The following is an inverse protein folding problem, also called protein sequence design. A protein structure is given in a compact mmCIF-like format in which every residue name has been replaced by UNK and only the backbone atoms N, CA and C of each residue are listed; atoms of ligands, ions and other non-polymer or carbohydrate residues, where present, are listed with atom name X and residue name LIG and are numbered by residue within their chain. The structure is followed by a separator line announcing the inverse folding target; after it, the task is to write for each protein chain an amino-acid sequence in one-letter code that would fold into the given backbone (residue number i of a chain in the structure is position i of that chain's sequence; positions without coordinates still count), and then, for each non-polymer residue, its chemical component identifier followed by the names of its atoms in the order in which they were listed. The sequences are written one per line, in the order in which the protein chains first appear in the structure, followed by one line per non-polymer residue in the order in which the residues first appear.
data_IF_241566746393
#
_entry.id   IF_241566746393
#
_cell.length_a   1.000
_cell.length_b   1.000
_cell.length_c   1.000
_cell.angle_alpha   90.00
_cell.angle_beta   90.00
_cell.angle_gamma   90.00
#
_symmetry.space_group_name_H-M   'P 1'
#
loop_
_entity.id
_entity.type
_entity.pdbx_description
1 polymer ?
#
# COMPACT_ATOMS: atom_id res chain seq x y z
N UNK A 1 -3.74 -10.49 -25.61
CA UNK A 1 -4.45 -9.57 -25.15
C UNK A 1 -3.22 -8.76 -24.38
N UNK A 2 -2.85 -7.43 -24.43
CA UNK A 2 -1.99 -6.87 -24.14
C UNK A 2 -2.58 -6.28 -22.52
N UNK A 3 -1.81 -6.63 -21.86
CA UNK A 3 -2.22 -5.98 -20.67
C UNK A 3 -1.77 -4.87 -20.19
N UNK A 4 -1.98 -3.20 -20.26
CA UNK A 4 -1.90 -2.08 -19.76
C UNK A 4 -1.14 -2.32 -18.34
N UNK A 5 0.29 -1.78 -18.04
CA UNK A 5 0.57 -1.63 -17.21
C UNK A 5 1.17 -0.34 -16.85
N UNK A 6 0.54 0.06 -15.51
CA UNK A 6 0.76 1.49 -15.08
C UNK A 6 1.47 1.34 -13.18
N UNK A 7 2.74 1.47 -13.70
CA UNK A 7 3.57 1.31 -12.71
C UNK A 7 3.85 2.72 -12.19
N UNK A 8 3.67 3.23 -10.56
CA UNK A 8 4.02 4.36 -10.18
C UNK A 8 5.35 4.04 -9.31
N UNK A 9 6.01 4.67 -9.25
CA UNK A 9 7.25 4.62 -8.53
C UNK A 9 7.40 5.71 -7.22
N UNK A 10 6.86 5.27 -5.79
CA UNK A 10 6.50 6.28 -4.74
C UNK A 10 8.43 6.91 -5.02
N UNK A 11 8.56 8.28 -4.27
CA UNK A 11 9.63 8.54 -3.91
C UNK A 11 10.60 7.56 -3.11
N UNK A 12 12.22 7.84 -3.16
CA UNK A 12 12.72 7.25 -2.17
C UNK A 12 12.45 7.22 -0.66
N UNK A 13 12.61 6.34 0.24
CA UNK A 13 12.69 6.35 1.00
C UNK A 13 13.65 6.91 2.00
N UNK A 14 13.96 7.49 2.67
CA UNK A 14 15.28 7.95 2.87
C UNK A 14 16.52 6.66 3.59
N UNK A 15 17.56 7.05 3.20
CA UNK A 15 18.64 5.97 4.02
C UNK A 15 18.18 4.62 4.73
N UNK A 16 17.44 5.42 5.95
CA UNK A 16 17.16 4.98 7.03
C UNK A 16 16.54 3.52 6.79
N UNK A 17 15.77 3.60 5.56
CA UNK A 17 15.27 2.25 5.35
C UNK A 17 15.81 1.16 5.06
N UNK A 18 17.06 1.32 5.15
CA UNK A 18 18.21 0.07 4.91
C UNK A 18 18.72 -0.32 6.06
N UNK A 19 17.99 0.34 7.15
CA UNK A 19 18.43 -0.09 8.37
C UNK A 19 17.25 -0.49 9.38
N UNK A 20 15.83 -0.43 9.05
CA UNK A 20 15.08 -1.38 9.36
C UNK A 20 14.60 -2.46 8.38
N UNK A 21 15.80 -3.08 7.39
CA UNK A 21 14.92 -4.06 6.85
C UNK A 21 13.26 -4.30 6.76
N UNK A 22 13.11 -3.15 5.92
CA UNK A 22 11.54 -3.02 5.11
C UNK A 22 11.51 -3.75 4.16
N UNK A 23 10.67 -4.17 3.62
CA UNK A 23 10.51 -5.08 2.23
C UNK A 23 9.94 -4.72 1.55
N UNK A 24 10.60 -4.46 -0.17
CA UNK A 24 9.79 -3.75 -1.11
C UNK A 24 8.44 -4.36 -1.18
N UNK A 25 7.91 -4.19 -1.55
CA UNK A 25 6.22 -4.81 -2.53
C UNK A 25 5.70 -3.68 -3.35
N UNK A 26 4.72 -4.63 -4.21
CA UNK A 26 4.13 -3.84 -5.29
C UNK A 26 2.87 -4.29 -4.80
N UNK A 27 1.84 -2.63 -4.65
CA UNK A 27 0.65 -2.88 -4.58
C UNK A 27 -0.01 -2.50 -5.60
N UNK A 28 -1.05 -3.30 -6.03
CA UNK A 28 -1.63 -3.33 -7.29
C UNK A 28 -3.34 -3.42 -6.80
N UNK A 29 -3.98 -2.95 -7.92
CA UNK A 29 -5.41 -3.23 -8.46
C UNK A 29 -5.88 -3.23 -9.83
N UNK A 30 -7.02 -3.93 -10.06
CA UNK A 30 -7.70 -3.74 -11.32
C UNK A 30 -8.58 -2.80 -11.59
N UNK A 31 -8.61 -1.90 -12.00
CA UNK A 31 -9.57 -1.23 -12.17
C UNK A 31 -10.82 -1.73 -13.51
N UNK A 32 -11.92 -0.60 -12.89
CA UNK A 32 -13.06 -1.67 -14.09
C UNK A 32 -13.00 -1.42 -15.27
N UNK A 33 -12.06 -0.81 -15.91
CA UNK A 33 -11.79 -1.45 -17.00
C UNK A 33 -10.34 -2.82 -17.37
N UNK A 34 -10.35 -3.07 -16.49
CA UNK A 34 -9.76 -4.62 -16.60
C UNK A 34 -8.32 -3.89 -16.98
N UNK A 35 -7.57 -2.87 -16.66
CA UNK A 35 -6.43 -2.10 -16.50
C UNK A 35 -5.48 -2.44 -15.31
N UNK A 36 -4.78 -2.64 -14.89
CA UNK A 36 -4.05 -2.90 -13.64
C UNK A 36 -3.25 -1.77 -13.83
N UNK A 37 -3.04 -1.45 -12.34
CA UNK A 37 -2.32 0.04 -11.54
C UNK A 37 -1.68 -0.73 -10.52
N UNK A 38 -0.25 -0.04 -10.28
CA UNK A 38 0.82 -0.86 -9.95
C UNK A 38 1.27 0.68 -8.76
N UNK A 39 2.17 0.11 -7.88
CA UNK A 39 2.77 1.14 -7.28
C UNK A 39 3.78 -0.08 -5.97
N UNK A 40 5.15 0.70 -6.22
CA UNK A 40 6.22 -0.10 -5.57
C UNK A 40 6.37 0.60 -4.14
N UNK A 41 5.98 0.18 -3.02
CA UNK A 41 6.36 0.82 -1.69
C UNK A 41 7.43 0.13 -0.90
N UNK A 42 8.08 0.29 0.22
CA UNK A 42 8.65 -0.16 1.04
C UNK A 42 8.14 0.07 2.62
N UNK A 43 7.79 -0.91 3.30
CA UNK A 43 6.75 -1.20 4.21
C UNK A 43 7.91 -2.73 5.13
N UNK A 44 7.40 -2.51 6.33
CA UNK A 44 7.55 -3.45 7.68
C UNK A 44 6.67 -4.16 7.11
N UNK A 45 5.21 -3.92 6.92
CA UNK A 45 3.89 -4.46 7.64
C UNK A 45 3.17 -5.01 6.16
N UNK A 46 1.83 -5.70 6.29
CA UNK A 46 1.03 -5.83 5.00
C UNK A 46 0.29 -4.30 5.10
N UNK A 47 -0.33 -4.24 6.24
CA UNK A 47 -1.25 -3.07 6.16
C UNK A 47 -0.95 -1.62 5.34
N UNK A 48 0.93 -1.33 6.14
CA UNK A 48 1.65 -0.47 5.55
C UNK A 48 1.69 0.00 4.41
N UNK A 49 2.26 -1.09 4.00
CA UNK A 49 2.01 -1.22 1.88
C UNK A 49 0.85 -0.96 1.86
N UNK A 50 0.05 -1.36 1.86
CA UNK A 50 -1.33 -1.04 1.61
C UNK A 50 -1.67 0.23 1.60
N UNK A 51 -1.40 0.76 2.48
CA UNK A 51 -1.63 2.22 3.05
C UNK A 51 -0.77 3.14 2.04
N UNK A 52 0.20 2.60 1.89
CA UNK A 52 1.40 3.57 0.96
C UNK A 52 1.28 3.55 0.01
N UNK A 53 0.36 2.70 -0.69
CA UNK A 53 -0.05 2.00 -2.08
C UNK A 53 -1.36 3.09 -2.50
N UNK A 54 -2.00 2.85 -1.40
CA UNK A 54 -3.06 3.69 -1.48
C UNK A 54 -2.54 5.36 -1.60
N UNK A 55 -1.68 5.68 -0.55
CA UNK A 55 -1.75 7.16 -1.14
C UNK A 55 -1.12 7.45 -2.23
N UNK A 56 -0.02 6.23 -2.72
CA UNK A 56 0.78 6.45 -4.49
C UNK A 56 -0.80 6.65 -5.27
N UNK A 57 -1.71 5.90 -5.53
CA UNK A 57 -2.71 5.96 -6.18
C UNK A 57 -3.16 7.39 -5.91
N UNK A 58 -3.85 7.61 -5.05
CA UNK A 58 -4.30 9.15 -5.05
C UNK A 58 -3.43 9.93 -5.40
N UNK A 59 -2.15 10.11 -5.56
CA UNK A 59 -1.19 11.14 -6.53
C UNK A 59 -1.73 11.17 -7.70
N UNK A 60 -1.69 10.37 -8.30
CA UNK A 60 -2.09 9.53 -9.55
C UNK A 60 -3.58 10.29 -9.85
N UNK A 61 -4.53 10.43 -8.83
CA UNK A 61 -6.04 10.47 -9.42
C UNK A 61 -6.69 9.32 -9.88
N UNK A 62 -6.00 8.52 -8.64
CA UNK A 62 -6.59 6.92 -8.70
C UNK A 62 -7.01 6.30 -7.42
N UNK A 63 -8.66 6.58 -7.14
CA UNK A 63 -8.70 5.73 -6.23
C UNK A 63 -9.75 5.00 -6.23
N UNK A 64 -9.51 3.75 -5.94
CA UNK A 64 -10.01 2.51 -5.72
C UNK A 64 -10.89 2.62 -4.66
N UNK A 65 -12.25 2.03 -5.26
CA UNK A 65 -13.40 1.86 -4.16
C UNK A 65 -13.27 0.90 -2.90
N UNK A 66 -14.07 1.07 -2.07
CA UNK A 66 -14.18 0.22 -1.01
C UNK A 66 -13.87 -1.53 -0.76
N UNK A 67 -14.70 -1.35 -1.79
CA UNK A 67 -14.66 -3.28 -2.25
C UNK A 67 -13.74 -3.74 -2.90
N UNK A 68 -12.69 -2.48 -3.52
CA UNK A 68 -12.17 -3.29 -4.81
C UNK A 68 -10.86 -3.86 -3.76
N UNK A 69 -10.14 -4.87 -4.25
CA UNK A 69 -9.46 -5.91 -3.74
C UNK A 69 -7.60 -5.35 -4.29
N UNK A 70 -6.77 -4.78 -2.96
CA UNK A 70 -5.54 -4.60 -3.25
C UNK A 70 -4.78 -5.61 -3.18
N UNK A 71 -4.35 -6.25 -4.33
CA UNK A 71 -3.12 -6.89 -4.31
C UNK A 71 -1.64 -6.62 -3.90
N UNK A 72 -1.51 -6.91 -2.53
CA UNK A 72 0.34 -6.76 -2.23
C UNK A 72 1.39 -7.79 -2.22
N UNK A 73 2.18 -7.56 -3.25
CA UNK A 73 3.09 -8.66 -3.47
C UNK A 73 4.07 -8.21 -2.37
N UNK A 74 5.08 -9.33 -1.96
CA UNK A 74 6.00 -8.96 -1.42
C UNK A 74 7.28 -9.43 -1.95
N UNK A 75 8.57 -9.22 -1.80
CA UNK A 75 9.90 -9.65 -2.26
C UNK A 75 10.08 -11.02 -2.61
N UNK A 76 9.52 -11.73 -1.21
CA UNK A 76 9.27 -12.93 -0.79
C UNK A 76 8.58 -13.89 -1.71
N UNK A 77 8.10 -13.41 -3.07
CA UNK A 77 7.05 -14.02 -3.68
C UNK A 77 5.87 -14.13 -2.74
N UNK A 78 5.35 -13.58 -1.79
CA UNK A 78 4.53 -14.35 -1.03
C UNK A 78 2.85 -12.91 -1.49
N UNK A 79 1.63 -12.92 -1.78
CA UNK A 79 1.14 -12.05 -1.85
C UNK A 79 -0.01 -12.17 -0.69
N UNK A 80 -0.65 -11.55 -0.57
CA UNK A 80 -1.75 -10.63 0.07
C UNK A 80 -2.55 -10.09 -0.71
N UNK A 81 -4.03 -10.59 -0.72
CA UNK A 81 -5.02 -9.61 -1.19
C UNK A 81 -5.90 -8.79 0.06
N UNK A 82 -6.22 -7.79 0.08
CA UNK A 82 -6.69 -6.49 0.92
C UNK A 82 -7.99 -5.85 0.61
N UNK A 83 -9.02 -5.50 1.09
CA UNK A 83 -10.06 -4.92 0.61
C UNK A 83 -9.57 -3.61 0.97
N UNK A 84 -10.00 -2.25 0.46
CA UNK A 84 -9.50 -1.01 1.08
C UNK A 84 -9.93 -0.74 2.21
N UNK A 85 -11.78 -0.73 2.12
CA UNK A 85 -12.64 -1.00 3.48
C UNK A 85 -11.41 -1.72 4.51
N UNK A 86 -10.97 -2.48 4.61
CA UNK A 86 -10.23 -3.62 5.34
C UNK A 86 -9.09 -2.75 6.27
N UNK A 87 -8.46 -2.10 5.00
CA UNK A 87 -7.10 -1.16 5.26
C UNK A 87 -7.53 -0.21 6.58
N UNK A 88 -8.82 0.26 5.35
CA UNK A 88 -9.32 2.13 6.69
C UNK A 88 -9.50 1.66 7.62
N UNK A 89 -10.02 0.17 8.32
CA UNK A 89 -10.50 -0.31 9.44
C UNK A 89 -9.12 -0.68 10.17
N UNK A 90 -8.03 -0.95 9.70
CA UNK A 90 -7.06 -1.46 10.45
C UNK A 90 -6.53 0.30 10.99
N UNK A 91 -6.66 1.24 9.41
CA UNK A 91 -6.19 2.47 10.65
C UNK A 91 -7.10 2.97 11.97
N UNK A 92 -8.26 2.93 11.95
CA UNK A 92 -9.07 3.44 13.06
C UNK A 92 -9.66 2.44 13.98
N UNK A 93 -8.78 1.24 14.24
CA UNK A 93 -8.38 0.52 15.23
C UNK A 93 -7.91 1.16 16.41
N UNK A 94 -7.78 0.87 17.79
CA UNK A 94 -7.05 1.27 18.62
C UNK A 94 -6.05 0.71 18.63
N UNK A 95 -4.98 1.03 19.29
CA UNK A 95 -3.39 0.53 18.99
C UNK A 95 -3.32 -0.13 20.16
N UNK A 96 -2.07 -0.92 20.25
CA UNK A 96 -2.07 -1.93 21.47
C UNK A 96 -0.34 -1.24 22.17
N UNK A 97 0.45 -0.85 21.19
CA UNK A 97 1.86 -0.36 21.49
C UNK A 97 1.79 1.08 21.29
N UNK A 98 2.53 1.58 21.27
CA UNK A 98 3.13 3.35 21.13
C UNK A 98 3.91 3.39 19.92
N UNK A 99 4.39 2.39 19.35
CA UNK A 99 4.87 2.37 18.14
C UNK A 99 3.88 2.12 17.07
N UNK A 100 2.77 1.44 17.30
CA UNK A 100 1.64 1.29 16.43
C UNK A 100 1.52 2.52 16.52
N UNK A 101 1.08 3.31 17.59
CA UNK A 101 -0.02 4.44 17.60
C UNK A 101 0.73 5.57 16.72
N UNK A 102 2.22 5.81 16.68
CA UNK A 102 2.77 6.60 16.10
C UNK A 102 2.33 6.42 14.67
N UNK A 103 3.11 4.87 13.64
CA UNK A 103 3.20 4.34 12.63
C UNK A 103 1.77 5.24 11.87
N UNK A 104 0.47 4.68 12.49
CA UNK A 104 -0.86 4.98 12.52
C UNK A 104 -1.55 6.04 11.91
N UNK A 105 -0.82 7.00 12.95
CA UNK A 105 -0.79 8.71 12.75
C UNK A 105 -0.43 9.42 11.61
N UNK A 106 0.91 8.69 11.70
CA UNK A 106 1.75 9.15 9.99
C UNK A 106 0.82 8.69 8.92
N UNK A 107 0.13 7.67 9.04
CA UNK A 107 -0.39 6.57 7.64
C UNK A 107 -1.63 7.52 7.65
N UNK A 108 -2.30 7.95 8.44
CA UNK A 108 -3.57 8.72 8.76
C UNK A 108 -3.20 10.03 7.84
N UNK A 109 -2.68 10.50 8.22
CA UNK A 109 -2.20 11.24 7.47
C UNK A 109 -2.27 11.31 6.19
N UNK A 110 -2.05 10.16 5.47
CA UNK A 110 -1.21 10.15 3.91
C UNK A 110 -3.06 9.81 3.63
N UNK A 111 -3.83 9.50 3.84
CA UNK A 111 -4.99 9.14 3.87
C UNK A 111 -6.58 10.28 4.06
#
# INVERSE_FOLDING_TARGET
MSRKWHIVRLAKISENAKLRQMAACIVSFVDLDGVRHSVEVQADGLYEAAVLGLSGFRKHELQPGGLTELEVEVRSSVRHTLTVTRVREWLRRGVRTPKEAVLKERLRALL
#
